data_IF_435371499702
#
_entry.id   IF_435371499702
#
_cell.length_a   1.000
_cell.length_b   1.000
_cell.length_c   1.000
_cell.angle_alpha   90.00
_cell.angle_beta   90.00
_cell.angle_gamma   90.00
#
_symmetry.space_group_name_H-M   'P 1'
#
loop_
_entity.id
_entity.type
_entity.pdbx_description
1 polymer ?
#
# COMPACT_ATOMS: atom_id res chain seq x y z
N UNK A 1 -2.31 5.74 12.43
CA UNK A 1 -2.44 4.94 11.91
C UNK A 1 -1.73 5.91 10.79
N UNK A 2 -0.91 4.99 10.42
CA UNK A 2 0.23 5.68 9.12
C UNK A 2 0.40 4.46 7.72
N UNK A 3 0.17 5.03 6.79
CA UNK A 3 0.41 3.96 5.10
C UNK A 3 1.36 4.52 4.82
N UNK A 4 2.14 3.61 4.25
CA UNK A 4 3.34 3.92 3.01
C UNK A 4 2.72 3.63 1.68
N UNK A 5 2.90 4.17 1.11
CA UNK A 5 2.95 3.28 -0.51
C UNK A 5 4.29 3.35 -1.29
N UNK A 6 4.52 2.59 -1.79
CA UNK A 6 5.96 2.12 -2.61
C UNK A 6 5.70 2.09 -3.83
N UNK A 7 6.16 2.95 -5.00
CA UNK A 7 5.62 2.40 -6.10
C UNK A 7 7.70 2.37 -6.78
N UNK A 8 7.60 1.11 -7.48
CA UNK A 8 8.99 0.91 -7.86
C UNK A 8 8.87 1.01 -9.41
N UNK A 9 9.54 1.46 -9.92
CA UNK A 9 9.42 1.56 -11.95
C UNK A 9 10.47 0.44 -11.99
N UNK A 10 10.25 -0.98 -12.78
CA UNK A 10 11.53 -1.77 -13.05
C UNK A 10 12.39 -1.52 -14.41
N UNK A 11 13.06 -1.98 -14.45
CA UNK A 11 14.01 -1.81 -15.84
C UNK A 11 13.02 -2.89 -16.70
N UNK A 12 13.19 -2.48 -17.97
CA UNK A 12 12.39 -3.10 -18.72
C UNK A 12 12.59 -4.74 -18.65
N UNK A 13 11.51 -5.70 -18.46
CA UNK A 13 11.79 -7.10 -18.34
C UNK A 13 12.28 -7.40 -17.55
N UNK A 14 12.34 -6.84 -15.77
CA UNK A 14 12.38 -7.71 -14.91
C UNK A 14 11.52 -7.98 -14.05
N UNK A 15 10.04 -7.89 -14.14
CA UNK A 15 8.79 -7.97 -13.22
C UNK A 15 9.70 -9.81 -12.82
N UNK A 16 9.98 -10.64 -13.68
CA UNK A 16 10.01 -12.21 -13.19
C UNK A 16 10.91 -12.20 -12.29
N UNK A 17 12.09 -12.00 -12.64
CA UNK A 17 12.88 -11.24 -11.84
C UNK A 17 12.86 -11.42 -10.51
N UNK A 18 12.30 -9.97 -10.54
CA UNK A 18 11.67 -8.90 -9.07
C UNK A 18 10.70 -10.31 -8.19
N UNK A 19 10.25 -11.10 -8.76
CA UNK A 19 9.44 -11.74 -8.19
C UNK A 19 9.81 -12.91 -7.68
N UNK A 20 10.64 -13.98 -8.13
CA UNK A 20 11.63 -14.55 -8.26
C UNK A 20 12.80 -14.17 -6.70
N UNK A 21 13.07 -13.15 -6.98
CA UNK A 21 13.64 -12.64 -5.76
C UNK A 21 13.19 -12.26 -4.19
N UNK A 22 11.46 -12.04 -4.31
CA UNK A 22 10.76 -12.05 -3.41
C UNK A 22 10.13 -13.32 -3.10
N UNK A 23 10.63 -14.40 -3.50
CA UNK A 23 10.15 -16.11 -3.68
C UNK A 23 11.28 -16.70 -2.84
N UNK A 24 12.80 -16.36 -3.52
CA UNK A 24 14.10 -16.53 -3.24
C UNK A 24 14.30 -15.94 -1.69
N UNK A 25 14.22 -14.94 -1.66
CA UNK A 25 14.10 -14.42 -0.33
C UNK A 25 13.61 -15.17 0.96
N UNK A 26 12.37 -15.57 0.62
CA UNK A 26 11.77 -16.14 1.22
C UNK A 26 10.82 -15.48 2.54
N UNK A 27 9.79 -15.39 3.39
CA UNK A 27 9.09 -14.60 4.69
C UNK A 27 9.67 -14.97 6.09
N UNK A 28 10.21 -15.76 6.21
CA UNK A 28 10.98 -15.89 8.10
C UNK A 28 11.65 -14.71 8.26
N UNK A 29 12.67 -14.37 7.34
CA UNK A 29 13.76 -12.89 7.33
C UNK A 29 12.93 -11.16 7.34
N UNK A 30 12.05 -11.35 6.64
CA UNK A 30 11.37 -10.27 6.42
C UNK A 30 9.78 -10.22 7.67
N UNK A 31 9.69 -11.43 8.43
CA UNK A 31 8.51 -11.14 9.19
C UNK A 31 8.05 -10.18 9.54
N UNK A 32 9.09 -9.09 10.22
CA UNK A 32 8.53 -8.71 10.91
C UNK A 32 7.88 -7.21 10.37
N UNK A 33 8.07 -6.93 8.98
CA UNK A 33 7.31 -5.67 8.05
C UNK A 33 6.59 -6.89 7.34
N UNK A 34 6.62 -7.82 6.99
CA UNK A 34 5.47 -8.78 6.50
C UNK A 34 4.17 -8.36 6.68
N UNK A 35 4.65 -8.63 8.42
CA UNK A 35 3.16 -8.76 9.18
C UNK A 35 2.23 -7.13 8.84
N UNK A 36 3.17 -6.09 8.69
CA UNK A 36 2.81 -5.14 7.92
C UNK A 36 2.07 -4.62 6.36
N UNK A 37 2.39 -5.62 6.17
CA UNK A 37 1.59 -5.47 4.25
C UNK A 37 0.45 -5.70 3.85
N UNK A 38 -0.25 -4.51 3.28
CA UNK A 38 -1.70 -4.71 2.86
C UNK A 38 -1.40 -5.21 1.13
N UNK A 39 -0.84 -4.84 0.76
CA UNK A 39 -0.50 -6.06 -0.48
C UNK A 39 0.82 -5.45 -1.46
N UNK A 40 1.27 -6.49 -2.38
CA UNK A 40 1.86 -6.08 -3.33
C UNK A 40 1.16 -6.36 -4.49
N UNK A 41 1.40 -5.68 -5.39
CA UNK A 41 0.54 -5.46 -6.91
C UNK A 41 2.03 -5.18 -7.70
N UNK A 42 1.49 -5.70 -9.00
CA UNK A 42 1.71 -5.61 -10.61
C UNK A 42 0.84 -4.41 -11.37
N UNK A 43 1.14 -3.68 -12.00
CA UNK A 43 0.08 -3.29 -12.38
C UNK A 43 -0.08 -4.27 -14.09
N UNK A 44 -1.28 -3.79 -14.33
CA UNK A 44 -1.53 -4.72 -15.78
C UNK A 44 -1.98 -3.82 -16.99
N UNK A 45 -2.50 -2.35 -16.39
CA UNK A 45 -2.78 -1.57 -17.31
C UNK A 45 -2.28 -0.39 -17.25
N UNK A 46 -1.60 0.32 -17.96
CA UNK A 46 -1.20 1.18 -17.98
C UNK A 46 0.77 1.40 -17.79
N UNK A 47 1.55 2.08 -17.42
CA UNK A 47 2.73 1.48 -17.60
C UNK A 47 3.16 -0.27 -16.65
N UNK A 48 3.60 -0.79 -17.69
CA UNK A 48 4.57 -2.13 -17.26
C UNK A 48 5.58 -1.86 -16.36
N UNK A 49 5.61 -2.88 -15.99
CA UNK A 49 7.22 -2.89 -14.70
C UNK A 49 7.05 -2.18 -13.93
N UNK A 50 5.55 -1.76 -13.24
CA UNK A 50 5.59 -1.15 -12.31
C UNK A 50 5.26 -2.31 -11.22
N UNK A 51 5.39 -1.47 -9.99
CA UNK A 51 5.17 -2.87 -8.39
C UNK A 51 4.55 -1.75 -7.41
N UNK A 52 3.94 -1.88 -7.36
CA UNK A 52 2.98 -0.95 -6.07
C UNK A 52 2.68 -1.88 -4.87
N UNK A 53 3.45 -1.26 -3.48
CA UNK A 53 3.28 -1.76 -2.03
C UNK A 53 3.02 -1.30 -1.42
N UNK A 54 1.69 -1.54 -0.48
CA UNK A 54 1.23 -0.86 0.41
C UNK A 54 1.43 -1.05 2.41
N UNK A 55 1.71 -0.72 2.97
CA UNK A 55 1.82 -0.91 4.14
C UNK A 55 1.18 -0.32 5.38
N UNK A 56 0.94 -0.78 6.50
CA UNK A 56 0.07 -0.16 7.45
C UNK A 56 0.79 -0.24 8.40
N UNK A 57 1.57 1.16 9.15
CA UNK A 57 2.07 1.20 10.54
C UNK A 57 1.53 1.82 11.84
N UNK A 58 1.58 1.49 12.71
CA UNK A 58 1.37 2.13 14.17
C UNK A 58 1.55 3.54 14.04
N UNK A 59 2.92 4.23 13.89
CA UNK A 59 3.16 5.18 13.45
C UNK A 59 4.46 5.36 12.67
N UNK A 60 5.53 6.85 12.36
CA UNK A 60 6.68 6.36 11.91
C UNK A 60 7.44 6.01 12.56
N UNK A 61 7.45 5.51 14.25
CA UNK A 61 8.22 5.15 15.09
C UNK A 61 8.56 3.34 14.72
N UNK A 62 7.36 3.03 14.71
CA UNK A 62 6.96 1.81 14.12
C UNK A 62 7.45 1.69 12.81
N UNK A 63 7.15 2.38 11.79
CA UNK A 63 7.92 2.51 10.39
C UNK A 63 9.44 1.77 10.64
N UNK A 64 9.64 3.52 10.89
CA UNK A 64 11.74 3.27 11.26
C UNK A 64 12.18 2.05 11.81
N UNK A 65 11.52 1.21 12.70
CA UNK A 65 11.93 0.52 13.76
C UNK A 65 11.84 -1.12 12.92
N UNK A 66 11.01 -1.21 11.88
CA UNK A 66 10.51 -2.41 10.98
C UNK A 66 11.51 -2.30 10.06
N UNK A 67 11.84 -1.14 9.31
CA UNK A 67 12.82 -0.69 7.82
C UNK A 67 14.12 -1.02 8.46
N UNK A 68 14.66 -0.33 9.89
CA UNK A 68 16.16 -0.08 10.31
C UNK A 68 16.51 -2.18 10.75
N UNK A 69 15.76 -2.56 10.96
CA UNK A 69 15.44 -4.13 11.53
C UNK A 69 15.90 -5.04 10.43
N UNK A 70 15.20 -4.48 9.27
CA UNK A 70 15.81 -5.20 7.69
C UNK A 70 16.80 -5.03 7.62
N UNK A 71 17.70 -3.89 7.48
CA UNK A 71 18.72 -3.47 6.74
C UNK A 71 20.06 -4.09 7.95
N UNK A 72 19.65 -4.33 9.45
CA UNK A 72 20.59 -4.72 10.43
C UNK A 72 20.65 -6.37 10.08
N UNK A 73 20.06 -7.30 8.76
CA UNK A 73 19.92 -8.69 8.46
C UNK A 73 20.93 -8.82 7.66
N UNK A 74 22.43 -9.11 7.72
CA UNK A 74 23.51 -9.46 6.98
C UNK A 74 22.62 -10.49 6.16
N UNK A 75 22.00 -11.38 6.06
CA UNK A 75 21.38 -12.49 5.08
C UNK A 75 20.51 -11.45 4.05
N UNK A 76 19.67 -10.72 4.50
CA UNK A 76 19.15 -9.94 3.67
C UNK A 76 20.10 -8.70 2.47
N UNK A 77 21.49 -8.60 2.56
CA UNK A 77 22.34 -7.62 1.82
C UNK A 77 22.06 -8.35 0.41
N UNK A 78 22.55 -9.02 0.24
CA UNK A 78 22.48 -9.57 -1.26
C UNK A 78 20.93 -9.44 -1.90
N UNK A 79 20.41 -9.54 -1.01
CA UNK A 79 18.71 -9.49 -1.80
C UNK A 79 18.23 -8.43 -1.79
N UNK A 80 18.61 -7.51 -0.74
CA UNK A 80 18.90 -5.36 -1.35
C UNK A 80 19.63 -5.11 -2.37
N UNK A 81 20.41 -5.91 -2.69
CA UNK A 81 21.47 -5.18 -4.02
C UNK A 81 21.05 -5.86 -4.97
N UNK A 82 19.99 -7.16 -5.23
CA UNK A 82 19.88 -7.60 -6.45
C UNK A 82 18.48 -6.26 -6.71
N UNK A 83 17.63 -6.39 -6.01
CA UNK A 83 16.22 -5.74 -5.66
C UNK A 83 16.85 -4.32 -6.61
N UNK A 84 17.40 -3.73 -5.56
CA UNK A 84 18.03 -2.62 -6.20
C UNK A 84 18.44 -2.02 -8.08
N UNK A 85 19.12 -3.34 -8.26
CA UNK A 85 19.49 -3.44 -9.63
C UNK A 85 18.89 -3.46 -10.50
N UNK A 86 17.09 -3.78 -10.31
CA UNK A 86 15.81 -3.78 -11.15
C UNK A 86 15.31 -2.66 -10.99
N UNK A 87 15.83 -1.93 -10.36
CA UNK A 87 14.84 -0.27 -9.99
C UNK A 87 15.55 0.32 -10.91
N UNK A 88 14.21 1.11 -11.60
CA UNK A 88 15.06 2.28 -12.75
C UNK A 88 14.54 4.13 -11.84
N UNK A 89 13.34 3.87 -10.78
CA UNK A 89 12.66 4.40 -10.03
C UNK A 89 12.44 3.82 -8.63
N UNK A 90 12.16 4.37 -8.08
CA UNK A 90 11.25 4.39 -6.48
C UNK A 90 10.76 5.55 -6.05
N UNK A 91 9.53 5.51 -5.59
CA UNK A 91 8.97 6.72 -4.95
C UNK A 91 8.38 6.30 -3.78
N UNK A 92 8.34 6.72 -2.52
CA UNK A 92 7.53 6.73 -1.44
C UNK A 92 6.98 7.86 -0.76
N UNK A 93 5.46 7.46 -0.75
CA UNK A 93 4.40 8.53 0.18
C UNK A 93 3.82 7.69 1.22
N UNK A 94 3.60 9.02 2.54
CA UNK A 94 3.11 8.43 3.74
C UNK A 94 1.69 8.89 3.63
N UNK A 95 0.81 8.29 4.03
CA UNK A 95 -0.54 8.34 3.84
C UNK A 95 -1.65 8.37 5.16
N UNK A 96 -2.58 8.72 5.16
CA UNK A 96 -3.26 8.40 6.18
C UNK A 96 -5.21 8.23 5.37
N UNK A 97 -5.65 8.14 6.47
CA UNK A 97 -6.96 7.27 5.80
C UNK A 97 -8.03 8.67 5.94
N UNK A 98 -9.04 8.63 4.72
CA UNK A 98 -9.86 9.65 5.19
C UNK A 98 -10.66 9.79 6.16
N UNK A 99 -11.17 11.12 6.66
CA UNK A 99 -11.53 11.65 7.99
C UNK A 99 -12.99 11.05 7.84
N UNK A 100 -13.05 9.85 6.95
CA UNK A 100 -14.59 9.13 6.85
C UNK A 100 -15.43 7.93 6.67
N UNK A 101 -15.89 7.13 8.21
CA UNK A 101 -15.11 5.50 8.42
C UNK A 101 -15.97 5.28 6.71
N UNK A 102 -17.07 5.80 6.47
CA UNK A 102 -17.67 5.41 4.92
C UNK A 102 -17.08 5.51 4.07
N UNK A 103 -15.37 5.53 3.66
CA UNK A 103 -14.59 5.54 2.78
C UNK A 103 -14.10 4.31 3.26
N UNK A 104 -13.93 4.72 4.37
CA UNK A 104 -12.55 3.41 5.46
C UNK A 104 -13.35 2.07 5.72
N UNK A 105 -13.50 0.85 5.35
CA UNK A 105 -14.49 0.09 5.75
C UNK A 105 -13.70 -0.81 6.74
N UNK A 106 -12.29 -0.69 6.02
CA UNK A 106 -11.43 -1.64 6.92
C UNK A 106 -10.51 -1.07 8.27
N UNK A 107 -10.49 0.34 7.94
CA UNK A 107 -9.71 1.29 8.65
C UNK A 107 -10.79 2.53 9.13
N UNK A 108 -11.89 2.07 10.15
CA UNK A 108 -12.04 3.08 10.94
C UNK A 108 -11.78 3.51 12.29
N UNK A 109 -12.75 4.27 13.03
CA UNK A 109 -12.50 4.75 14.05
C UNK A 109 -12.75 3.50 15.02
N UNK A 110 -13.53 2.06 14.50
CA UNK A 110 -13.90 1.21 15.06
C UNK A 110 -13.47 -0.01 14.36
N UNK A 111 -12.33 0.01 13.51
CA UNK A 111 -11.50 -1.21 12.77
C UNK A 111 -10.65 -0.61 12.36
N UNK A 112 -9.35 -1.59 12.96
CA UNK A 112 -8.16 -1.29 12.31
C UNK A 112 -7.35 -3.08 12.13
N UNK A 113 -7.65 -3.31 10.57
CA UNK A 113 -6.99 -4.42 10.22
C UNK A 113 -5.67 -4.41 10.14
N UNK A 114 -5.31 -5.31 10.78
CA UNK A 114 -3.16 -5.78 10.64
C UNK A 114 -3.11 -6.92 10.35
N UNK A 115 -2.42 -7.32 8.94
CA UNK A 115 -2.27 -8.21 8.10
C UNK A 115 -1.59 -9.27 8.48
N UNK A 116 -0.66 -9.38 9.59
CA UNK A 116 -0.11 -9.81 10.67
C UNK A 116 -0.97 -10.74 11.68
N UNK A 117 -2.08 -10.24 12.65
CA UNK A 117 -2.63 -10.55 12.88
C UNK A 117 -4.06 -10.98 12.76
N UNK A 118 -4.72 -10.71 11.51
CA UNK A 118 -6.00 -11.03 11.32
C UNK A 118 -5.86 -10.90 9.49
N UNK A 119 -5.18 -12.22 8.80
CA UNK A 119 -4.94 -12.37 7.47
C UNK A 119 -6.21 -12.11 6.67
N UNK A 120 -6.36 -10.88 6.08
CA UNK A 120 -7.70 -10.75 5.23
C UNK A 120 -8.39 -11.80 4.25
N UNK A 121 -9.16 -12.15 5.10
CA UNK A 121 -10.27 -12.79 3.91
C UNK A 121 -10.85 -12.11 2.63
N UNK A 122 -10.16 -11.53 1.77
CA UNK A 122 -10.18 -11.70 0.56
C UNK A 122 -10.15 -12.49 -0.04
N UNK A 123 -11.00 -14.09 -0.37
CA UNK A 123 -10.84 -14.96 -0.64
C UNK A 123 -8.96 -15.49 -1.11
N UNK A 124 -8.96 -16.74 -1.26
CA UNK A 124 -7.68 -17.03 -1.96
C UNK A 124 -7.70 -15.50 -2.95
N UNK A 125 -6.74 -14.83 -2.78
CA UNK A 125 -5.80 -14.37 -4.00
C UNK A 125 -5.83 -15.09 -4.70
N UNK A 126 -6.45 -15.07 -5.96
CA UNK A 126 -6.21 -16.02 -6.76
C UNK A 126 -5.68 -14.94 -7.68
N UNK A 127 -4.71 -15.27 -9.00
CA UNK A 127 -4.24 -14.14 -9.79
C UNK A 127 -5.15 -13.31 -10.33
N UNK A 128 -6.60 -13.88 -10.23
CA UNK A 128 -7.19 -13.03 -11.19
C UNK A 128 -8.68 -11.80 -10.45
N UNK A 129 -7.63 -11.80 -8.97
CA UNK A 129 -8.12 -10.38 -8.32
C UNK A 129 -7.51 -9.02 -9.00
N UNK A 130 -7.96 -8.30 -9.35
CA UNK A 130 -7.94 -6.97 -9.91
C UNK A 130 -8.01 -5.79 -8.47
N UNK A 131 -6.83 -5.22 -8.16
CA UNK A 131 -7.17 -4.18 -7.52
C UNK A 131 -7.39 -2.64 -8.55
N UNK A 132 -8.87 -1.85 -7.80
CA UNK A 132 -8.53 -0.82 -9.17
C UNK A 132 -7.85 0.58 -8.38
N UNK A 133 -6.73 1.04 -8.58
CA UNK A 133 -6.52 2.55 -7.95
C UNK A 133 -6.63 3.58 -8.39
N UNK A 134 -7.28 4.32 -8.19
CA UNK A 134 -7.88 5.78 -8.76
C UNK A 134 -7.20 6.80 -8.14
N UNK A 135 -6.34 7.50 -8.42
CA UNK A 135 -5.39 8.93 -7.70
C UNK A 135 -6.51 10.37 -8.13
N UNK A 136 -6.98 11.06 -7.45
CA UNK A 136 -7.24 12.55 -7.87
C UNK A 136 -6.42 13.51 -7.10
N UNK A 137 -6.08 14.10 -8.16
CA UNK A 137 -5.16 15.26 -7.97
C UNK A 137 -6.14 16.61 -7.73
N UNK A 138 -6.19 17.09 -6.37
CA UNK A 138 -7.19 18.47 -6.11
C UNK A 138 -6.42 19.47 -5.97
N UNK A 139 -6.84 20.54 -6.64
CA UNK A 139 -6.39 21.80 -6.24
C UNK A 139 -6.26 22.45 -4.86
N UNK A 140 -4.84 22.90 -4.80
CA UNK A 140 -4.65 22.97 -3.08
C UNK A 140 -5.63 23.79 -2.34
N UNK A 141 -6.15 24.07 -1.08
CA UNK A 141 -7.17 23.84 -0.30
C UNK A 141 -8.39 23.49 -0.14
N UNK A 142 -8.74 22.90 -1.53
CA UNK A 142 -10.01 21.85 -1.75
C UNK A 142 -10.12 20.78 -1.36
N UNK A 143 -9.15 19.78 -0.49
CA UNK A 143 -9.78 18.69 0.25
C UNK A 143 -10.12 18.92 1.36
N UNK A 144 -10.90 19.70 2.13
CA UNK A 144 -12.12 20.06 2.94
C UNK A 144 -13.35 20.15 2.44
N UNK A 145 -13.46 20.50 1.04
CA UNK A 145 -14.64 20.78 0.20
C UNK A 145 -14.96 19.32 -0.49
N UNK A 146 -13.59 18.87 -0.32
CA UNK A 146 -14.13 17.65 -1.14
C UNK A 146 -14.47 16.65 -0.16
N UNK A 147 -14.19 16.34 0.99
CA UNK A 147 -14.84 15.56 2.08
C UNK A 147 -16.03 15.96 2.26
N UNK A 148 -16.45 17.50 2.80
CA UNK A 148 -17.66 17.62 2.78
C UNK A 148 -18.82 16.88 1.54
N UNK A 149 -18.73 16.90 0.41
CA UNK A 149 -19.07 16.32 -0.78
C UNK A 149 -19.04 15.21 -0.63
N UNK A 150 -18.22 14.21 0.00
CA UNK A 150 -18.48 13.11 0.12
C UNK A 150 -19.55 12.26 1.43
N UNK A 151 -19.36 13.69 2.59
CA UNK A 151 -20.77 13.62 3.48
C UNK A 151 -21.69 13.82 3.57
N UNK A 152 -22.18 14.54 2.33
CA UNK A 152 -23.98 14.81 1.56
C UNK A 152 -24.17 13.71 0.49
N UNK A 153 -23.51 12.66 0.35
CA UNK A 153 -23.64 11.70 -0.53
C UNK A 153 -24.63 10.84 -0.14
N UNK A 154 -25.83 10.04 -0.62
CA UNK A 154 -27.00 9.33 -0.22
C UNK A 154 -26.45 8.68 0.56
N UNK A 155 -26.38 7.35 1.36
CA UNK A 155 -25.99 6.48 2.03
C UNK A 155 -26.23 5.21 1.19
N UNK A 156 -27.33 4.94 0.80
CA UNK A 156 -27.65 3.80 -0.28
C UNK A 156 -25.91 3.78 -1.52
N UNK A 157 -26.14 4.85 -1.87
CA UNK A 157 -24.82 4.68 -2.88
C UNK A 157 -23.48 4.70 -2.58
N UNK A 158 -23.25 4.68 -0.86
CA UNK A 158 -22.10 4.65 -0.24
C UNK A 158 -22.12 3.31 0.30
N UNK A 159 -22.99 2.54 0.77
CA UNK A 159 -23.48 1.04 0.69
C UNK A 159 -22.44 0.33 -0.06
N UNK A 160 -23.28 0.59 -1.62
CA UNK A 160 -23.01 -0.08 -3.21
C UNK A 160 -21.94 0.04 -3.03
N UNK A 161 -20.86 1.05 -2.71
CA UNK A 161 -19.87 1.00 -2.84
C UNK A 161 -18.79 0.44 -1.79
N UNK A 162 -19.27 0.55 -0.67
CA UNK A 162 -18.38 0.22 0.47
C UNK A 162 -18.05 -1.22 0.39
N UNK A 163 -18.80 -2.41 -0.21
CA UNK A 163 -18.31 -3.68 -0.41
C UNK A 163 -17.23 -4.10 -1.50
N UNK A 164 -17.06 -2.71 -2.33
CA UNK A 164 -15.39 -3.32 -3.36
C UNK A 164 -14.51 -2.45 -2.25
N UNK A 165 -15.02 -1.08 -1.88
CA UNK A 165 -13.90 -0.32 -1.95
C UNK A 165 -12.94 -0.42 -0.47
N UNK A 166 -11.73 -1.01 -0.74
CA UNK A 166 -10.23 -1.06 0.34
C UNK A 166 -10.17 -0.03 1.46
N UNK A 167 -10.50 1.19 0.97
CA UNK A 167 -9.84 2.33 1.62
C UNK A 167 -9.74 3.65 0.35
N UNK A 168 -10.17 4.66 1.10
CA UNK A 168 -9.35 5.83 0.84
C UNK A 168 -8.34 6.71 1.47
N UNK A 169 -7.62 7.12 1.03
CA UNK A 169 -6.76 7.87 1.51
C UNK A 169 -5.98 9.18 1.29
N UNK A 170 -5.30 10.13 2.01
CA UNK A 170 -4.74 11.01 1.33
C UNK A 170 -3.15 10.90 1.77
N UNK A 171 -2.84 11.69 0.75
CA UNK A 171 -1.02 12.38 0.76
C UNK A 171 -0.67 13.20 2.69
N UNK A 172 -0.13 12.47 3.37
CA UNK A 172 0.32 13.16 4.38
C UNK A 172 1.80 13.47 4.64
N UNK A 173 2.56 12.70 3.57
CA UNK A 173 4.51 13.51 3.35
C UNK A 173 4.42 12.75 1.84
N UNK A 174 5.02 13.46 1.22
CA UNK A 174 5.06 13.82 0.31
C UNK A 174 4.66 15.13 -1.18
N UNK A 175 4.67 14.32 -2.34
CA UNK A 175 3.90 14.98 -2.83
C UNK A 175 2.42 15.59 -2.79
N UNK A 176 1.92 16.54 -1.96
CA UNK A 176 0.95 17.07 -1.46
C UNK A 176 -0.16 17.56 -3.14
N UNK A 177 -1.01 17.03 -3.40
CA UNK A 177 -1.99 17.41 -4.21
C UNK A 177 -3.61 17.73 -4.10
#
# INVERSE_FOLDING_TARGET
MLFEQRVYTLASASADRFWSLQHERGFELVRPIMERLVGYFSTRVGSNDVIVHRWRFDSFEDWRQRLHGLYEVDALLPYFKQVRALLSAQENKFLTVAPLDALNPIWSQSSDWLPGLNPFKLGVLTSEVCVEMEILQLRPGTLPSYWKAWQNIHPDLLKTNQQRLIGCFYTWVGALH
#
